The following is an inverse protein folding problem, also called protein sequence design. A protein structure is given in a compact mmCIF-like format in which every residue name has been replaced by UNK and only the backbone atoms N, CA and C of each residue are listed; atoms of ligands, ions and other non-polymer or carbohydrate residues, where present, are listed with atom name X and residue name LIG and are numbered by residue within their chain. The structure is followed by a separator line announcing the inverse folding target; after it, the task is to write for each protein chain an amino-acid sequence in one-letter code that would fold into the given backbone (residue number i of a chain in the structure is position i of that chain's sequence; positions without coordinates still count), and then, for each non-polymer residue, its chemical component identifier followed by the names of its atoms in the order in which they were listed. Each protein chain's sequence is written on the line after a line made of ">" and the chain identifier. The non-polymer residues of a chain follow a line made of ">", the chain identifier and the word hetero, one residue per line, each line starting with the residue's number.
data_IF_439651029356
#
_entry.id   IF_439651029356
#
_cell.length_a   1.000
_cell.length_b   1.000
_cell.length_c   1.000
_cell.angle_alpha   90.00
_cell.angle_beta   90.00
_cell.angle_gamma   90.00
#
_symmetry.space_group_name_H-M   'P 1'
#
loop_
_entity.id
_entity.type
_entity.pdbx_description
1 polymer ?
#
# COMPACT_ATOMS: atom_id res chain seq x y z
N UNK A 1 -20.35 8.65 -8.43
CA UNK A 1 -19.40 8.11 -8.28
C UNK A 1 -18.58 6.96 -7.37
N UNK A 2 -19.14 5.85 -7.46
CA UNK A 2 -18.69 4.38 -6.18
C UNK A 2 -16.66 5.14 -6.16
N UNK A 3 -16.47 4.54 -4.67
CA UNK A 3 -14.68 4.98 -4.98
C UNK A 3 -14.53 3.03 -4.81
N UNK A 4 -13.87 2.63 -5.45
CA UNK A 4 -12.89 1.43 -5.15
C UNK A 4 -11.99 1.58 -3.69
N UNK A 5 -11.09 2.59 -3.81
CA UNK A 5 -10.23 2.61 -2.98
C UNK A 5 -10.81 4.27 -1.85
N UNK A 6 -10.90 3.66 -0.41
CA UNK A 6 -11.40 4.92 0.22
C UNK A 6 -10.55 6.41 0.57
N UNK A 7 -10.87 7.08 0.53
CA UNK A 7 -10.30 8.63 0.76
C UNK A 7 -9.12 8.49 1.61
N UNK A 8 -9.29 8.04 2.98
CA UNK A 8 -8.23 7.80 3.91
C UNK A 8 -7.21 6.81 3.59
N UNK A 9 -7.45 5.57 2.66
CA UNK A 9 -6.59 4.54 2.08
C UNK A 9 -5.66 5.31 1.47
N UNK A 10 -6.32 6.28 0.29
CA UNK A 10 -5.41 6.76 -0.77
C UNK A 10 -4.61 8.01 -0.10
N UNK A 11 -4.93 8.31 0.78
CA UNK A 11 -4.61 9.48 1.54
C UNK A 11 -3.21 8.91 2.07
N UNK A 12 -3.21 8.06 2.84
CA UNK A 12 -2.22 7.17 3.25
C UNK A 12 -1.38 6.47 2.89
N UNK A 13 -1.99 6.09 1.19
CA UNK A 13 -0.96 5.70 0.35
C UNK A 13 0.05 6.53 -0.24
N UNK A 14 -0.60 7.47 -0.66
CA UNK A 14 -0.15 8.66 -1.36
C UNK A 14 1.01 9.34 -0.59
N UNK A 15 0.79 9.42 0.95
CA UNK A 15 1.79 9.77 2.29
C UNK A 15 2.89 8.86 2.26
N UNK A 16 2.94 7.51 2.25
CA UNK A 16 3.83 6.63 2.69
C UNK A 16 4.29 6.30 1.42
N UNK A 17 4.00 5.94 0.15
CA UNK A 17 5.07 6.19 -0.93
C UNK A 17 4.90 7.12 -1.86
N UNK A 18 4.95 8.94 -1.26
CA UNK A 18 5.13 10.03 -1.66
C UNK A 18 6.62 10.05 -3.08
N UNK A 19 7.71 9.58 -2.46
CA UNK A 19 8.53 9.81 -3.11
C UNK A 19 9.16 8.04 -3.77
N UNK A 20 8.32 7.23 -3.60
CA UNK A 20 8.35 5.96 -4.93
C UNK A 20 8.58 6.63 -5.98
N UNK A 21 9.05 6.01 -6.90
CA UNK A 21 9.72 6.32 -8.11
C UNK A 21 8.26 5.85 -9.24
N UNK A 22 7.57 4.73 -9.21
CA UNK A 22 6.16 4.69 -10.18
C UNK A 22 5.33 5.23 -9.45
N UNK A 23 5.28 5.40 -8.39
CA UNK A 23 3.92 6.75 -8.01
C UNK A 23 4.14 7.76 -9.16
N UNK A 24 5.44 8.97 -8.39
CA UNK A 24 6.00 10.16 -9.27
C UNK A 24 5.53 9.93 -10.35
N UNK A 25 5.79 9.12 -11.43
CA UNK A 25 5.52 8.93 -12.97
C UNK A 25 4.38 8.64 -13.06
N UNK A 26 3.10 7.88 -11.87
CA UNK A 26 2.42 7.43 -12.79
C UNK A 26 1.23 8.91 -12.52
N UNK A 27 1.92 9.70 -11.23
CA UNK A 27 1.06 10.93 -11.30
C UNK A 27 1.47 12.22 -12.06
N UNK A 28 2.40 11.54 -12.66
CA UNK A 28 2.78 12.91 -13.91
C UNK A 28 1.73 12.17 -15.49
N UNK A 29 1.76 11.37 -15.39
CA UNK A 29 1.55 10.35 -16.70
C UNK A 29 -0.19 10.08 -16.72
N UNK A 30 -0.78 9.50 -15.72
CA UNK A 30 -1.93 9.54 -15.48
C UNK A 30 -2.95 10.92 -15.04
N UNK A 31 -2.28 11.49 -14.58
CA UNK A 31 -3.40 12.50 -14.58
C UNK A 31 -4.29 13.29 -15.69
N UNK A 32 -4.05 13.21 -16.67
CA UNK A 32 -5.23 13.56 -18.05
C UNK A 32 -6.20 12.21 -17.85
N UNK A 33 -5.83 10.77 -17.76
CA UNK A 33 -6.90 9.79 -17.87
C UNK A 33 -7.73 9.80 -16.89
N UNK A 34 -7.09 10.34 -14.97
CA UNK A 34 -8.58 11.00 -14.34
C UNK A 34 -9.38 12.12 -14.48
N UNK A 35 -9.11 12.93 -14.97
CA UNK A 35 -9.53 13.62 -15.91
C UNK A 35 -10.78 13.41 -17.02
N UNK A 36 -10.56 12.30 -17.52
CA UNK A 36 -11.50 12.02 -19.04
C UNK A 36 -12.23 11.39 -17.95
N UNK A 37 -12.31 10.44 -16.80
CA UNK A 37 -12.88 9.52 -16.26
C UNK A 37 -13.99 10.33 -15.17
N UNK A 38 -15.50 10.50 -15.97
CA UNK A 38 -16.15 11.21 -15.17
C UNK A 38 -17.76 10.69 -14.29
N UNK A 39 -17.42 9.47 -14.54
CA UNK A 39 -18.26 8.51 -13.41
C UNK A 39 -17.97 7.83 -12.54
N UNK A 40 -16.54 7.03 -12.64
CA UNK A 40 -15.56 6.08 -12.07
C UNK A 40 -14.60 7.05 -11.12
N UNK A 41 -14.55 7.34 -9.88
CA UNK A 41 -13.68 7.80 -9.62
C UNK A 41 -12.42 7.14 -9.56
N UNK A 42 -11.39 6.65 -10.21
CA UNK A 42 -10.17 6.73 -10.34
C UNK A 42 -9.18 7.03 -10.68
N UNK A 43 -8.17 7.05 -9.48
CA UNK A 43 -7.41 8.32 -8.55
C UNK A 43 -5.73 7.90 -9.59
N UNK A 44 -4.63 8.50 -9.59
CA UNK A 44 -3.56 8.21 -9.61
C UNK A 44 -2.45 7.14 -9.02
N UNK A 45 -3.18 7.26 -7.72
CA UNK A 45 -3.15 6.49 -6.44
C UNK A 45 -4.07 5.05 -7.03
N UNK A 46 -5.06 5.21 -7.48
CA UNK A 46 -5.61 3.93 -8.06
C UNK A 46 -5.08 2.95 -9.04
N UNK A 47 -4.63 4.00 -10.06
CA UNK A 47 -3.29 3.40 -10.69
C UNK A 47 -2.28 3.10 -10.41
N UNK A 48 -1.63 3.49 -9.32
CA UNK A 48 -0.61 2.68 -8.39
C UNK A 48 -0.51 1.54 -8.29
N UNK A 49 -1.76 1.64 -7.86
CA UNK A 49 -1.94 0.34 -6.64
C UNK A 49 -2.47 -1.00 -7.81
N UNK A 50 -3.29 -0.98 -8.90
CA UNK A 50 -3.33 -1.30 -9.60
C UNK A 50 -2.00 -1.93 -10.38
N UNK A 51 -1.18 -1.03 -11.11
CA UNK A 51 0.03 -1.84 -11.85
C UNK A 51 0.86 -2.47 -10.81
N UNK A 52 0.62 -2.22 -9.34
CA UNK A 52 1.89 -3.03 -8.56
C UNK A 52 1.16 -4.44 -8.16
N UNK A 53 -0.30 -4.59 -8.36
CA UNK A 53 -0.99 -5.53 -8.00
C UNK A 53 -0.66 -6.57 -9.11
N UNK A 54 -0.54 -5.90 -10.47
CA UNK A 54 -0.49 -7.04 -11.51
C UNK A 54 1.15 -7.34 -11.72
N UNK A 55 2.37 -6.49 -11.02
CA UNK A 55 3.11 -6.68 -11.27
C UNK A 55 3.91 -7.86 -10.39
N UNK A 56 3.18 -7.60 -8.91
CA UNK A 56 3.00 -9.24 -7.83
C UNK A 56 2.62 -9.86 -8.10
N UNK A 57 1.39 -10.13 -8.94
CA UNK A 57 0.79 -11.08 -9.74
C UNK A 57 1.34 -12.00 -11.08
N UNK A 58 1.71 -11.14 -11.67
CA UNK A 58 2.75 -11.79 -12.93
C UNK A 58 4.27 -12.37 -12.25
N UNK A 59 4.60 -11.75 -11.17
CA UNK A 59 5.92 -11.94 -10.35
C UNK A 59 5.73 -13.37 -10.06
N UNK A 60 4.22 -13.69 -9.37
CA UNK A 60 3.92 -14.74 -8.15
C UNK A 60 4.28 -15.94 -9.17
N UNK A 61 3.34 -15.73 -10.31
CA UNK A 61 2.56 -16.72 -10.93
C UNK A 61 3.00 -16.96 -12.58
N UNK A 62 4.11 -15.82 -12.92
CA UNK A 62 5.09 -16.42 -13.97
C UNK A 62 4.81 -16.64 -14.87
N UNK A 63 5.21 -17.90 -15.30
CA UNK A 63 4.65 -18.55 -16.53
C UNK A 63 2.95 -19.14 -16.75
N UNK A 64 2.33 -19.17 -15.65
CA UNK A 64 0.98 -19.55 -15.21
C UNK A 64 -0.01 -18.38 -15.05
N UNK A 65 0.96 -17.19 -15.02
CA UNK A 65 0.19 -15.79 -15.18
C UNK A 65 -0.79 -16.02 -16.69
N UNK A 66 -2.00 -15.58 -16.66
CA UNK A 66 -3.38 -15.56 -17.64
C UNK A 66 -3.29 -14.32 -18.43
N UNK A 67 -2.34 -13.88 -18.93
CA UNK A 67 -2.39 -12.84 -19.95
C UNK A 67 -3.02 -12.89 -20.61
N UNK A 68 -3.80 -14.15 -21.03
CA UNK A 68 -4.83 -13.83 -22.69
C UNK A 68 -6.17 -13.16 -22.23
N UNK A 69 -6.91 -13.56 -20.66
CA UNK A 69 -7.68 -12.86 -19.90
C UNK A 69 -7.41 -11.77 -18.90
N UNK A 70 -6.11 -10.59 -19.11
CA UNK A 70 -5.54 -9.77 -18.37
C UNK A 70 -6.63 -8.83 -18.26
N UNK A 71 -7.35 -8.40 -19.50
CA UNK A 71 -7.84 -7.05 -19.35
C UNK A 71 -9.67 -7.80 -18.83
N UNK A 72 -9.84 -8.92 -19.34
CA UNK A 72 -11.09 -9.04 -18.92
C UNK A 72 -11.42 -9.33 -17.29
N UNK A 73 -9.90 -10.09 -17.05
CA UNK A 73 -9.88 -10.05 -15.24
C UNK A 73 -10.23 -8.62 -15.01
N UNK A 74 -9.41 -7.51 -15.10
CA UNK A 74 -9.55 -6.47 -14.34
C UNK A 74 -10.68 -5.62 -14.41
N UNK A 75 -11.48 -5.57 -16.07
CA UNK A 75 -11.93 -4.94 -16.75
C UNK A 75 -13.51 -5.42 -15.66
N UNK A 76 -13.48 -6.86 -15.69
CA UNK A 76 -14.83 -7.04 -14.39
C UNK A 76 -14.74 -6.52 -13.44
N UNK A 77 -13.46 -6.40 -12.56
CA UNK A 77 -13.56 -5.69 -12.05
C UNK A 77 -13.73 -4.32 -10.97
N UNK A 78 -13.26 -3.57 -12.45
CA UNK A 78 -13.13 -2.19 -12.39
C UNK A 78 -15.20 -1.79 -12.51
N UNK A 79 -15.45 -2.42 -13.76
CA UNK A 79 -16.82 -2.05 -14.17
C UNK A 79 -18.19 -2.25 -12.83
N UNK A 80 -17.58 -3.04 -11.75
CA UNK A 80 -18.58 -2.42 -10.77
C UNK A 80 -18.85 -1.85 -10.21
N UNK A 81 -17.83 -0.36 -10.16
CA UNK A 81 -17.42 1.05 -9.99
C UNK A 81 -17.96 1.57 -10.67
N UNK A 82 -17.76 1.50 -12.22
CA UNK A 82 -18.34 2.14 -13.40
C UNK A 82 -19.98 2.30 -13.33
N UNK A 83 -20.75 3.75 -13.51
CA UNK A 83 -21.67 3.75 -13.82
C UNK A 83 -21.59 4.69 -15.02
N UNK A 84 -20.55 4.88 -16.01
CA UNK A 84 -21.00 5.22 -17.70
C UNK A 84 -21.69 4.69 -18.42
N UNK A 85 -21.64 5.49 -19.78
CA UNK A 85 -22.10 4.21 -20.68
C UNK A 85 -21.53 3.20 -20.98
N UNK A 86 -21.49 2.22 -21.06
CA UNK A 86 -20.86 1.13 -21.91
C UNK A 86 -19.95 0.97 -20.84
N UNK A 87 -19.82 0.94 -20.06
CA UNK A 87 -18.75 0.95 -18.43
C UNK A 87 -17.03 1.85 -19.52
N UNK A 88 -17.38 2.79 -20.09
CA UNK A 88 -16.40 3.69 -20.52
C UNK A 88 -15.27 3.89 -19.65
N UNK A 89 -15.27 4.17 -18.53
CA UNK A 89 -14.14 5.01 -17.48
C UNK A 89 -13.81 3.74 -16.92
N UNK A 90 -13.96 2.32 -16.54
CA UNK A 90 -13.50 0.93 -16.32
C UNK A 90 -12.42 0.53 -17.44
N UNK A 91 -13.16 0.70 -18.79
CA UNK A 91 -12.46 0.72 -19.94
C UNK A 91 -11.02 1.17 -19.81
N UNK A 92 -11.25 2.78 -19.96
CA UNK A 92 -10.04 3.14 -20.07
C UNK A 92 -8.91 2.83 -18.96
N UNK A 93 -9.70 3.10 -17.29
CA UNK A 93 -8.96 2.76 -16.04
C UNK A 93 -7.63 0.92 -16.80
N UNK A 94 -9.06 0.21 -17.10
CA UNK A 94 -8.23 -0.83 -17.46
C UNK A 94 -7.27 -1.36 -18.07
N UNK A 95 -7.14 -0.12 -19.49
CA UNK A 95 -6.52 -0.15 -20.67
C UNK A 95 -5.21 0.70 -19.89
N UNK A 96 -5.49 1.62 -19.07
CA UNK A 96 -4.43 2.24 -19.21
C UNK A 96 -3.02 1.69 -18.14
N UNK A 97 -3.92 0.38 -16.74
CA UNK A 97 -3.35 0.19 -15.71
C UNK A 97 -2.26 -0.98 -16.08
N UNK A 98 -2.99 -1.91 -17.35
CA UNK A 98 -2.09 -2.64 -17.96
C UNK A 98 -1.25 -2.09 -18.95
N UNK A 99 -1.40 -1.15 -19.96
CA UNK A 99 -0.45 -0.50 -20.62
C UNK A 99 0.90 0.25 -19.52
N UNK A 100 0.60 0.34 -18.27
CA UNK A 100 1.54 0.44 -17.68
C UNK A 100 2.34 -0.40 -16.91
N UNK A 101 1.87 -1.84 -16.91
CA UNK A 101 2.68 -2.90 -16.75
C UNK A 101 3.89 -3.16 -17.74
N UNK A 102 2.86 -3.06 -18.80
CA UNK A 102 3.59 -3.48 -20.21
C UNK A 102 4.84 -2.83 -19.97
N UNK A 103 4.40 -1.64 -20.08
CA UNK A 103 5.58 -0.21 -20.35
C UNK A 103 6.59 -0.68 -19.11
N UNK A 104 6.77 -1.31 -17.54
CA UNK A 104 7.61 -1.45 -16.83
C UNK A 104 8.43 -2.33 -17.45
N UNK A 105 7.80 -3.70 -18.07
CA UNK A 105 7.89 -4.48 -18.30
C UNK A 105 9.13 -4.70 -19.79
N UNK A 106 9.01 -3.46 -20.69
CA UNK A 106 9.53 -3.49 -21.50
C UNK A 106 10.40 -2.62 -21.78
N UNK A 107 10.75 -1.65 -20.35
CA UNK A 107 11.83 -1.17 -20.08
C UNK A 107 13.12 -2.04 -19.52
N UNK A 108 12.56 -3.16 -19.05
CA UNK A 108 13.57 -4.35 -18.66
C UNK A 108 13.78 -5.48 -19.68
N UNK A 109 13.31 -5.21 -21.19
CA UNK A 109 13.52 -6.53 -22.11
C UNK A 109 14.65 -6.93 -22.60
N UNK A 110 15.90 -5.61 -22.25
CA UNK A 110 17.32 -6.28 -22.33
C UNK A 110 17.89 -7.18 -21.63
N UNK A 111 16.96 -7.51 -20.72
CA UNK A 111 17.52 -8.50 -19.05
C UNK A 111 17.06 -9.79 -19.28
N UNK A 112 15.81 -9.80 -19.30
CA UNK A 112 15.43 -11.55 -19.61
C UNK A 112 14.42 -11.62 -20.29
N UNK A 113 14.31 -12.39 -21.13
CA UNK A 113 13.83 -12.15 -22.39
C UNK A 113 12.18 -12.65 -22.22
N UNK A 114 11.57 -13.49 -21.18
CA UNK A 114 10.26 -13.29 -20.86
C UNK A 114 9.55 -12.08 -20.66
N UNK A 115 10.41 -11.28 -19.96
CA UNK A 115 9.46 -9.84 -20.17
C UNK A 115 9.50 -8.60 -20.84
N UNK A 116 10.05 -9.17 -22.20
CA UNK A 116 9.95 -8.96 -23.38
C UNK A 116 8.42 -9.69 -24.20
N UNK A 117 8.08 -11.05 -23.63
CA UNK A 117 7.14 -11.72 -24.26
C UNK A 117 6.07 -11.31 -23.19
N UNK A 118 6.14 -11.29 -22.05
CA UNK A 118 5.10 -10.80 -20.93
C UNK A 118 4.49 -9.40 -21.35
N UNK A 119 5.03 -8.71 -21.91
CA UNK A 119 5.17 -7.40 -22.11
C UNK A 119 4.11 -7.29 -23.59
N UNK A 120 4.44 -8.08 -24.58
CA UNK A 120 3.83 -8.63 -26.05
C UNK A 120 2.50 -8.89 -25.79
N UNK A 121 2.38 -10.16 -24.35
CA UNK A 121 1.10 -10.82 -24.21
C UNK A 121 0.11 -9.96 -23.99
N UNK A 122 0.38 -8.99 -22.94
CA UNK A 122 -0.31 -8.01 -22.35
C UNK A 122 -0.70 -6.96 -23.32
N UNK A 123 -0.22 -6.57 -24.25
CA UNK A 123 -0.23 -5.72 -25.27
C UNK A 123 -1.03 -6.15 -26.62
N UNK A 124 -0.78 -7.38 -26.71
CA UNK A 124 -1.57 -8.44 -27.44
C UNK A 124 -3.17 -8.48 -26.61
N UNK A 125 -3.31 -8.90 -25.97
CA UNK A 125 -4.28 -8.78 -25.05
C UNK A 125 -5.52 -7.72 -25.07
N UNK A 126 -4.87 -6.04 -24.93
CA UNK A 126 -5.17 -5.20 -25.02
C UNK A 126 -5.91 -4.90 -26.79
N UNK A 127 -4.75 -4.84 -27.62
CA UNK A 127 -5.39 -5.36 -29.32
C UNK A 127 -6.46 -6.45 -29.28
N UNK A 128 -6.50 -7.00 -29.17
CA UNK A 128 -8.10 -8.16 -29.04
C UNK A 128 -9.21 -7.02 -28.79
N UNK A 129 -9.19 -6.56 -27.54
CA UNK A 129 -9.92 -5.18 -27.29
C UNK A 129 -10.08 -4.05 -27.79
N UNK A 130 -9.64 -3.91 -29.33
CA UNK A 130 -9.89 -2.39 -29.91
C UNK A 130 -9.05 -1.31 -28.63
N UNK A 131 -8.25 -1.47 -28.35
CA UNK A 131 -7.81 -0.62 -27.41
C UNK A 131 -6.41 -0.05 -27.90
N UNK A 132 -6.73 0.96 -28.16
CA UNK A 132 -5.13 1.55 -28.78
C UNK A 132 -4.09 2.14 -28.10
N UNK A 133 -3.40 0.91 -27.67
CA UNK A 133 -2.45 1.04 -26.19
C UNK A 133 -0.98 1.81 -26.56
N UNK A 134 -0.74 2.13 -27.77
CA UNK A 134 0.47 2.73 -28.54
C UNK A 134 -0.22 4.23 -28.22
N UNK A 135 -1.09 4.73 -28.38
CA UNK A 135 -1.32 6.35 -27.84
C UNK A 135 -0.98 6.47 -26.54
N UNK A 136 -1.73 5.43 -25.42
CA UNK A 136 -1.33 5.53 -24.18
C UNK A 136 0.47 5.24 -23.62
N UNK A 137 1.10 4.46 -24.28
CA UNK A 137 2.55 4.73 -24.28
C UNK A 137 2.99 6.01 -24.60
N UNK A 138 2.22 6.53 -26.08
CA UNK A 138 3.40 7.63 -26.13
C UNK A 138 3.11 8.62 -25.24
N UNK A 139 1.93 8.56 -24.64
CA UNK A 139 1.16 9.93 -23.78
C UNK A 139 2.18 9.44 -22.54
N UNK A 140 2.57 8.40 -21.66
CA UNK A 140 3.50 8.19 -20.83
C UNK A 140 4.94 8.47 -21.17
N UNK A 141 5.51 7.90 -22.41
CA UNK A 141 6.84 8.11 -22.43
C UNK A 141 6.67 9.87 -22.89
N UNK A 142 5.86 10.89 -23.23
CA UNK A 142 5.72 12.37 -23.20
C UNK A 142 5.99 13.05 -22.22
N UNK A 143 5.33 12.31 -20.87
CA UNK A 143 5.87 12.90 -19.47
C UNK A 143 6.94 12.70 -18.78
N UNK A 144 7.92 11.96 -19.60
CA UNK A 144 9.17 10.80 -18.66
C UNK A 144 9.82 11.88 -19.35
N UNK A 145 11.13 12.04 -18.43
CA UNK A 145 12.55 12.34 -19.06
C UNK A 145 13.04 11.21 -19.19
N UNK A 146 14.02 11.24 -20.25
CA UNK A 146 15.00 10.27 -20.00
C UNK A 146 15.91 9.64 -19.12
N UNK A 147 16.21 10.47 -17.81
CA UNK A 147 16.82 9.62 -16.63
C UNK A 147 16.03 8.93 -16.24
N UNK A 148 14.51 9.14 -16.49
CA UNK A 148 13.45 9.00 -15.25
C UNK A 148 13.23 7.12 -16.09
N UNK A 149 13.59 7.31 -17.02
CA UNK A 149 12.94 6.12 -17.87
C UNK A 149 14.33 4.76 -17.21
N UNK A 150 15.18 4.88 -17.06
CA UNK A 150 16.78 4.55 -16.62
C UNK A 150 16.57 4.24 -15.25
N UNK A 151 16.07 5.29 -13.88
CA UNK A 151 16.08 4.95 -12.89
C UNK A 151 14.77 4.10 -12.63
N UNK A 152 13.91 3.84 -13.18
CA UNK A 152 12.62 3.24 -13.15
C UNK A 152 13.57 1.70 -13.30
N UNK A 153 14.03 1.73 -14.39
CA UNK A 153 14.40 0.21 -15.24
C UNK A 153 15.15 -0.25 -14.33
N UNK A 154 16.44 0.43 -13.70
CA UNK A 154 16.89 0.19 -12.28
C UNK A 154 15.79 -0.53 -11.31
N UNK A 155 15.26 0.17 -10.85
CA UNK A 155 14.38 0.15 -9.75
C UNK A 155 13.65 -1.46 -9.84
N UNK A 156 12.70 -1.39 -10.70
CA UNK A 156 12.37 -2.96 -11.69
C UNK A 156 13.03 -3.91 -11.30
N UNK A 157 14.09 -3.70 -12.11
CA UNK A 157 15.20 -4.64 -12.03
C UNK A 157 15.47 -5.40 -10.83
N UNK A 158 15.68 -4.63 -9.59
CA UNK A 158 16.00 -4.75 -8.23
C UNK A 158 15.01 -5.19 -7.35
N UNK A 159 13.62 -4.48 -7.98
CA UNK A 159 12.41 -4.76 -7.25
C UNK A 159 11.77 -6.48 -7.84
N UNK A 160 11.57 -7.00 -9.05
CA UNK A 160 10.87 -8.31 -9.81
C UNK A 160 12.26 -9.50 -9.02
N UNK A 161 13.54 -9.32 -9.09
CA UNK A 161 14.32 -10.08 -8.84
C UNK A 161 14.63 -10.27 -7.08
N UNK A 162 13.73 -9.10 -6.49
CA UNK A 162 13.73 -9.30 -4.85
C UNK A 162 12.55 -10.02 -4.05
N UNK A 163 13.07 -11.36 -3.54
CA UNK A 163 12.22 -12.59 -3.64
C UNK A 163 11.16 -12.02 -1.96
N UNK A 164 11.98 -11.51 -1.41
CA UNK A 164 11.28 -10.76 -0.09
C UNK A 164 10.40 -9.37 -0.19
N UNK A 165 10.40 -9.10 -1.10
CA UNK A 165 9.88 -7.75 -1.10
C UNK A 165 8.61 -6.96 -2.15
N UNK A 166 7.02 -7.46 -1.55
CA UNK A 166 5.54 -7.34 -2.39
C UNK A 166 5.19 -5.94 -1.99
N UNK A 167 5.49 -5.06 -3.05
CA UNK A 167 5.01 -4.23 -2.82
C UNK A 167 3.35 -4.01 -2.32
N UNK A 168 2.78 -5.23 -3.19
CA UNK A 168 1.37 -5.05 -3.16
C UNK A 168 1.26 -5.18 -1.79
N UNK A 169 1.69 -6.00 -1.12
CA UNK A 169 1.67 -6.59 0.56
C UNK A 169 2.25 -5.47 1.53
N UNK A 170 3.10 -4.63 0.82
CA UNK A 170 3.30 -3.18 1.92
C UNK A 170 2.33 -2.32 1.72
N UNK A 171 1.74 -2.15 0.34
CA UNK A 171 0.33 -1.33 0.71
C UNK A 171 -0.70 -1.77 1.04
N UNK A 172 -1.13 -2.79 1.19
CA UNK A 172 -2.04 -3.85 1.72
C UNK A 172 -1.99 -3.43 3.79
N UNK A 173 -0.67 -3.59 4.19
CA UNK A 173 -0.07 -3.60 5.46
C UNK A 173 -0.57 -1.79 5.36
N UNK A 174 0.25 -1.29 4.86
CA UNK A 174 -0.09 0.58 5.10
C UNK A 174 -1.57 0.77 4.95
N UNK A 175 -2.47 0.13 4.54
CA UNK A 175 -3.70 0.46 4.52
C UNK A 175 -4.13 0.18 5.70
N UNK A 176 -3.96 -1.42 5.99
CA UNK A 176 -4.45 -1.87 7.17
C UNK A 176 -4.08 -1.68 8.38
N UNK A 177 -2.44 -1.39 8.57
CA UNK A 177 -2.26 -0.72 9.69
C UNK A 177 -2.34 0.76 9.85
N UNK A 178 -3.19 1.63 9.04
CA UNK A 178 -2.93 3.17 8.83
C UNK A 178 -1.74 3.60 8.80
N UNK A 179 -0.73 3.39 8.11
CA UNK A 179 0.74 3.87 8.00
C UNK A 179 1.59 3.44 9.28
N UNK A 180 0.99 2.94 10.65
CA UNK A 180 2.07 2.40 11.47
C UNK A 180 2.79 1.04 11.37
N UNK A 181 3.64 0.95 11.76
CA UNK A 181 4.92 -0.64 11.39
C UNK A 181 4.10 -1.47 11.57
N UNK A 182 4.09 -2.65 10.81
CA UNK A 182 3.50 -4.00 11.27
C UNK A 182 4.53 -4.50 12.45
N UNK A 183 5.74 -4.57 12.68
CA UNK A 183 6.44 -5.15 13.43
C UNK A 183 5.96 -4.74 14.88
N UNK A 184 5.66 -3.14 15.31
CA UNK A 184 5.14 -2.72 16.10
C UNK A 184 3.70 -2.83 16.71
N UNK A 185 3.11 -3.15 15.57
CA UNK A 185 1.67 -3.78 16.32
C UNK A 185 1.58 -5.45 16.42
N UNK A 186 2.40 -6.25 15.60
CA UNK A 186 2.54 -7.33 16.03
C UNK A 186 3.25 -7.47 17.51
N UNK A 187 4.46 -6.92 17.71
CA UNK A 187 4.84 -7.41 18.69
C UNK A 187 3.90 -6.65 19.90
N UNK A 188 3.29 -5.36 20.41
CA UNK A 188 1.90 -4.98 20.83
C UNK A 188 0.70 -5.87 21.05
N UNK A 189 0.44 -6.68 19.75
CA UNK A 189 -0.86 -7.79 19.94
C UNK A 189 -0.60 -8.57 20.89
N UNK A 190 0.23 -9.18 21.49
CA UNK A 190 0.04 -10.51 22.62
C UNK A 190 -0.85 -9.45 24.19
N UNK A 191 -0.22 -8.12 23.95
CA UNK A 191 -0.78 -7.37 25.22
C UNK A 191 -1.80 -6.85 24.81
N UNK A 192 -2.87 -6.93 24.33
CA UNK A 192 -4.44 -6.41 24.12
C UNK A 192 -5.19 -7.67 24.44
N UNK A 193 -6.59 -7.36 24.48
CA UNK A 193 -7.15 -8.32 24.24
C UNK A 193 -7.97 -8.59 23.29
N UNK A 194 -7.62 -9.89 23.29
CA UNK A 194 -8.51 -10.39 21.63
C UNK A 194 -9.77 -10.41 21.60
N UNK A 195 -10.16 -10.32 20.39
CA UNK A 195 -11.43 -9.63 20.08
C UNK A 195 -11.85 -9.04 18.50
N UNK A 196 -12.83 -8.61 18.02
CA UNK A 196 -12.63 -7.89 16.82
C UNK A 196 -12.08 -6.83 16.24
N UNK A 197 -12.20 -6.45 17.75
CA UNK A 197 -11.74 -4.45 18.03
C UNK A 197 -10.38 -4.86 18.33
N UNK A 198 -9.82 -5.84 18.31
CA UNK A 198 -7.75 -5.90 18.86
C UNK A 198 -7.04 -4.96 17.97
N UNK A 199 -6.93 -4.88 16.35
CA UNK A 199 -6.41 -4.30 16.04
C UNK A 199 -6.57 -2.39 16.12
N UNK A 200 -7.84 -2.17 16.47
CA UNK A 200 -8.41 -0.62 15.96
C UNK A 200 -8.15 -0.14 17.62
N UNK A 201 -8.27 -1.04 18.72
CA UNK A 201 -7.20 -0.69 19.84
C UNK A 201 -5.74 -0.28 19.93
N UNK A 202 -5.01 -1.37 19.39
CA UNK A 202 -3.88 -1.03 19.21
C UNK A 202 -3.46 0.00 18.56
N UNK A 203 -3.87 0.59 17.20
CA UNK A 203 -3.68 1.65 16.67
C UNK A 203 -4.05 3.07 16.66
N UNK A 204 -5.22 3.01 17.89
CA UNK A 204 -5.73 4.01 18.97
C UNK A 204 -4.96 4.47 19.70
N UNK A 205 -3.89 3.73 20.55
CA UNK A 205 -2.53 3.14 21.46
C UNK A 205 -1.95 4.29 20.94
N UNK A 206 -1.65 3.26 19.53
CA UNK A 206 0.02 4.54 18.54
C UNK A 206 -0.07 5.42 18.72
N UNK A 207 -1.54 5.71 18.48
CA UNK A 207 -1.75 7.01 18.07
C UNK A 207 -1.94 7.94 19.38
N UNK A 208 -2.72 7.75 19.97
CA UNK A 208 -2.38 8.61 21.58
C UNK A 208 -0.69 8.62 22.05
N UNK A 209 -0.84 7.29 21.85
CA UNK A 209 1.13 7.25 22.37
C UNK A 209 2.11 8.53 21.34
N UNK A 210 2.04 8.31 20.02
CA UNK A 210 2.70 9.43 18.75
C UNK A 210 2.46 10.61 19.60
N UNK A 211 1.24 11.28 19.74
CA UNK A 211 0.83 12.25 19.69
C UNK A 211 1.19 13.39 21.08
N UNK A 212 2.25 12.35 22.02
CA UNK A 212 2.67 12.94 23.10
C UNK A 212 4.05 12.73 23.39
N UNK A 213 4.88 14.15 23.50
CA UNK A 213 6.35 14.08 23.39
C UNK A 213 6.58 13.41 24.87
N UNK A 214 5.76 13.15 26.24
CA UNK A 214 5.90 13.20 27.63
C UNK A 214 5.56 11.24 28.23
N UNK A 215 6.64 10.76 28.46
CA UNK A 215 7.14 9.49 29.19
C UNK A 215 5.67 9.44 30.29
N UNK A 216 5.58 10.67 30.89
CA UNK A 216 4.50 10.69 31.99
C UNK A 216 3.32 10.34 31.63
N UNK A 217 2.91 11.09 30.42
CA UNK A 217 1.42 11.48 29.78
C UNK A 217 1.63 9.74 28.64
N UNK A 218 2.31 8.37 28.67
CA UNK A 218 2.33 7.55 27.73
C UNK A 218 1.91 6.74 29.24
N UNK A 219 2.18 6.72 30.28
CA UNK A 219 2.05 5.80 31.19
C UNK A 219 0.75 6.23 31.53
N UNK A 220 0.45 7.42 31.55
CA UNK A 220 -1.41 7.52 32.13
C UNK A 220 -2.29 7.17 31.04
N UNK A 221 -1.69 7.22 29.80
CA UNK A 221 -2.10 6.82 28.48
C UNK A 221 -2.63 5.22 28.46
N UNK A 222 -1.28 4.36 28.60
CA UNK A 222 -1.11 3.18 28.98
C UNK A 222 -2.27 2.32 30.09
N UNK A 223 -2.28 3.23 31.42
CA UNK A 223 -2.70 2.65 32.34
C UNK A 223 -4.40 2.91 31.92
N UNK A 224 -5.05 4.21 31.13
CA UNK A 224 -5.93 3.90 31.06
C UNK A 224 -6.60 3.13 30.08
N UNK A 225 -5.34 2.55 29.25
CA UNK A 225 -6.06 1.40 28.48
C UNK A 225 -5.85 -0.27 28.93
N UNK A 226 -5.57 0.21 30.29
CA UNK A 226 -5.54 -1.14 31.65
C UNK A 226 -7.03 -1.03 31.88
N UNK A 227 -7.15 0.20 32.57
CA UNK A 227 -8.76 0.42 33.51
C UNK A 227 -9.84 0.12 32.31
N UNK A 228 -9.74 0.50 31.00
CA UNK A 228 -10.79 -0.05 29.72
C UNK A 228 -10.64 -1.37 29.53
N UNK A 229 -9.91 -2.11 30.14
CA UNK A 229 -9.72 -3.47 29.79
C UNK A 229 -9.63 -3.99 28.47
N UNK A 230 -8.54 -3.02 27.48
CA UNK A 230 -8.31 -2.88 26.31
C UNK A 230 -6.74 -3.84 26.59
N UNK A 231 -5.68 -3.51 27.28
CA UNK A 231 -5.02 -4.16 27.98
C UNK A 231 -4.85 -5.07 28.75
N UNK A 232 -4.08 -6.29 28.34
CA UNK A 232 -4.18 -7.43 29.71
C UNK A 232 -3.09 -6.89 31.03
N UNK A 233 -4.05 -6.78 32.19
CA UNK A 233 -2.77 -6.98 33.22
C UNK A 233 -2.70 -7.92 34.14
N UNK A 234 -3.10 -8.68 33.57
CA UNK A 234 -2.63 -10.49 34.20
C UNK A 234 -1.42 -10.59 34.75
N UNK A 235 -1.12 -10.96 36.09
CA UNK A 235 -0.55 -10.54 37.20
C UNK A 235 0.71 -9.56 37.00
N UNK A 236 0.42 -8.55 36.58
CA UNK A 236 1.27 -7.06 35.94
C UNK A 236 2.33 -7.62 35.69
N UNK A 237 2.40 -8.92 35.11
CA UNK A 237 3.89 -9.30 34.02
C UNK A 237 4.47 -8.69 33.09
N UNK A 238 3.23 -7.80 31.99
CA UNK A 238 3.00 -6.82 30.88
C UNK A 238 3.98 -5.87 30.75
N UNK A 239 4.26 -5.19 31.78
CA UNK A 239 4.90 -3.87 32.38
C UNK A 239 6.37 -3.91 31.74
N UNK A 240 7.05 -5.11 31.79
CA UNK A 240 8.63 -4.96 31.33
C UNK A 240 8.64 -4.85 30.34
N UNK A 241 7.75 -6.41 29.47
CA UNK A 241 8.24 -6.26 27.88
C UNK A 241 7.23 -5.28 27.14
N UNK A 242 6.19 -4.80 27.76
CA UNK A 242 5.22 -3.40 27.35
C UNK A 242 6.04 -2.38 26.90
N UNK A 243 7.31 -2.31 28.39
CA UNK A 243 8.41 -0.79 28.23
C UNK A 243 9.11 -1.16 27.36
N UNK A 244 9.63 -2.69 26.98
CA UNK A 244 10.95 -3.00 25.80
C UNK A 244 10.30 -2.75 24.51
N UNK A 245 9.23 -2.88 24.46
CA UNK A 245 8.48 -2.43 23.07
C UNK A 245 8.41 -1.16 22.55
N UNK A 246 7.56 -0.40 23.23
CA UNK A 246 8.01 1.14 23.51
C UNK A 246 9.23 2.00 23.18
N UNK A 247 9.67 1.54 23.83
CA UNK A 247 11.60 1.88 23.81
C UNK A 247 12.28 1.11 22.79
N UNK A 248 11.93 0.31 22.23
CA UNK A 248 13.01 -0.46 20.76
C UNK A 248 11.90 -0.18 20.07
N UNK A 249 11.00 0.58 19.30
CA UNK A 249 10.81 1.56 18.68
C UNK A 249 10.51 2.77 19.04
N UNK A 250 11.14 3.26 19.75
CA UNK A 250 11.39 4.57 20.03
C UNK A 250 10.02 5.49 20.26
N UNK A 251 8.87 5.29 21.36
CA UNK A 251 7.77 5.80 21.42
C UNK A 251 7.62 5.68 23.11
N UNK A 252 8.85 5.14 23.63
CA UNK A 252 9.52 5.75 24.89
C UNK A 252 10.62 5.64 25.48
N UNK A 253 11.01 7.03 26.39
CA UNK A 253 12.55 6.96 26.22
C UNK A 253 13.78 6.17 27.61
N UNK A 254 12.65 6.97 28.70
CA UNK A 254 12.87 6.18 30.27
C UNK A 254 13.67 5.17 30.50
N UNK A 255 14.03 4.79 31.02
CA UNK A 255 14.50 3.15 31.66
C UNK A 255 13.31 2.75 32.44
N UNK A 256 13.60 1.25 32.41
CA UNK A 256 12.26 0.84 32.79
C UNK A 256 11.95 0.63 34.25
N UNK A 257 12.84 1.22 35.18
CA UNK A 257 12.05 1.63 36.77
C UNK A 257 11.16 2.69 36.49
N UNK A 258 12.09 3.75 35.89
CA UNK A 258 10.85 4.84 35.69
C UNK A 258 9.61 4.59 34.84
N UNK A 259 9.47 3.37 34.23
CA UNK A 259 8.41 3.07 33.65
C UNK A 259 7.42 2.93 34.65
N UNK A 260 7.84 1.92 35.25
CA UNK A 260 6.99 1.12 36.11
C UNK A 260 6.19 1.44 37.65
N UNK A 261 7.22 2.71 37.85
CA UNK A 261 7.11 3.45 38.93
C UNK A 261 5.94 4.45 38.20
N UNK A 262 6.08 5.12 37.01
CA UNK A 262 5.14 5.79 36.75
C UNK A 262 3.87 4.92 35.95
N UNK A 263 3.93 3.59 35.79
CA UNK A 263 2.36 3.22 35.45
C UNK A 263 1.89 3.10 36.89
N UNK A 264 2.57 2.68 37.97
CA UNK A 264 2.25 2.37 39.35
C UNK A 264 1.74 3.63 39.85
N UNK A 265 2.54 4.85 39.66
CA UNK A 265 1.64 6.01 40.22
C UNK A 265 -0.05 5.90 39.40
N UNK A 266 0.10 6.09 37.79
CA UNK A 266 -1.01 6.16 37.07
C UNK A 266 -2.36 5.40 37.60
N UNK A 267 -1.94 4.00 37.99
CA UNK A 267 -3.03 2.90 38.32
C UNK A 267 -3.30 3.24 39.45
N UNK A 268 -2.84 4.29 40.62
CA UNK A 268 -3.53 4.83 41.95
C UNK A 268 -4.56 5.97 41.58
N UNK A 269 -4.47 6.73 40.65
CA UNK A 269 -5.19 7.78 40.12
C UNK A 269 -6.64 6.99 39.54
#
# INVERSE_FOLDING_TARGET
>A
MQQRLLKNSQDLVSNSFRDHIILKVIEKSCKQYESRMNTMRFSTIEFFVEVVNMIDDIREHSVDYDFENAFDNLFCRLREYDSSANNADAKIATSVSITWVAYLLFLCYDKKDDYDHWAHRLTGNLKSHDINYRQILEDINSKLPEHQHEEIKIYILGYIDNPDKWLSQLIEDTIKYEGMNRKLIQDLKPFFYTGEDQLAHIIAYIKEVKATSSDSTIAKITAKYIHEKKISDYDKSFKGPLWEILHEHELYKTKKDNWNKAINNAMKL
#
